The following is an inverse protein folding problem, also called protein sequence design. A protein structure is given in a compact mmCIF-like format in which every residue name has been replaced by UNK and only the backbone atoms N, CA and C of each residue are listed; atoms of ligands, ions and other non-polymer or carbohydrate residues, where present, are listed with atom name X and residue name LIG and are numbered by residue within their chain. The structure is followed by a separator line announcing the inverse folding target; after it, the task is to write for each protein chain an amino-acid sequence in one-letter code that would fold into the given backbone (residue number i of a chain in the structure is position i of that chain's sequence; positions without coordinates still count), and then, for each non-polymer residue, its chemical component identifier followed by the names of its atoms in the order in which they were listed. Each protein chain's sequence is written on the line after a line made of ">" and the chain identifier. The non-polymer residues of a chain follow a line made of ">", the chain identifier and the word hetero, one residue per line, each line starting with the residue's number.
data_IF_534692647279
#
_entry.id   IF_534692647279
#
_cell.length_a   1.000
_cell.length_b   1.000
_cell.length_c   1.000
_cell.angle_alpha   90.00
_cell.angle_beta   90.00
_cell.angle_gamma   90.00
#
_symmetry.space_group_name_H-M   'P 1'
#
loop_
_entity.id
_entity.type
_entity.pdbx_description
1 polymer ?
#
# COMPACT_ATOMS: atom_id res chain seq x y z
N UNK A 1 11.73 -15.91 4.06
CA UNK A 1 11.86 -14.86 4.84
C UNK A 1 12.87 -13.69 4.25
N UNK A 2 14.14 -14.33 4.25
CA UNK A 2 14.99 -13.65 3.44
C UNK A 2 14.90 -12.22 2.15
N UNK A 3 14.16 -13.14 1.32
CA UNK A 3 13.68 -12.49 -0.02
C UNK A 3 12.82 -11.76 0.22
N UNK A 4 12.10 -11.77 1.31
CA UNK A 4 10.31 -10.80 1.45
C UNK A 4 10.46 -9.45 1.17
N UNK A 5 9.83 -8.60 0.89
CA UNK A 5 9.96 -7.19 0.54
C UNK A 5 9.90 -6.82 1.97
N UNK A 6 9.48 -7.36 3.06
CA UNK A 6 9.44 -7.02 4.16
C UNK A 6 10.26 -6.88 4.99
N UNK A 7 11.74 -7.81 4.61
CA UNK A 7 12.69 -7.91 5.22
C UNK A 7 13.75 -7.32 4.26
N UNK A 8 13.72 -6.95 3.03
CA UNK A 8 14.47 -6.08 2.31
C UNK A 8 14.52 -4.64 2.72
N UNK A 9 13.30 -3.73 2.92
CA UNK A 9 13.08 -2.64 3.37
C UNK A 9 13.27 -2.00 4.77
N UNK A 10 13.15 -2.95 5.77
CA UNK A 10 13.09 -2.77 7.03
C UNK A 10 15.01 -2.63 7.25
N UNK A 11 15.13 -1.66 8.17
CA UNK A 11 16.68 -1.34 8.34
C UNK A 11 16.61 -2.08 10.10
N UNK A 12 15.96 -1.50 10.61
CA UNK A 12 15.66 -2.54 12.38
C UNK A 12 15.22 -3.70 12.23
N UNK A 13 15.02 -4.38 12.82
CA UNK A 13 14.37 -5.69 12.69
C UNK A 13 14.27 -6.45 14.21
N UNK A 14 13.51 -6.21 14.90
CA UNK A 14 13.08 -7.11 16.04
C UNK A 14 12.97 -8.65 15.89
N UNK A 15 13.90 -9.43 16.45
CA UNK A 15 14.07 -11.11 16.30
C UNK A 15 13.85 -11.79 17.72
N UNK A 16 13.70 -13.17 17.78
CA UNK A 16 14.48 -13.49 19.02
C UNK A 16 15.12 -14.75 19.09
N UNK A 17 16.17 -15.31 20.11
CA UNK A 17 16.87 -16.16 20.08
C UNK A 17 16.03 -17.75 20.51
N UNK A 18 16.22 -18.66 19.72
CA UNK A 18 15.21 -19.90 19.53
C UNK A 18 15.39 -20.55 20.85
N UNK A 19 14.31 -20.81 21.19
CA UNK A 19 13.48 -21.46 22.18
C UNK A 19 12.61 -22.86 22.17
N UNK A 20 13.84 -24.11 22.57
CA UNK A 20 12.59 -25.29 22.70
C UNK A 20 12.50 -25.87 20.97
N UNK A 21 11.09 -25.73 21.32
CA UNK A 21 10.72 -26.35 19.81
C UNK A 21 10.16 -25.07 18.91
N UNK A 22 10.67 -23.80 19.01
CA UNK A 22 10.56 -23.02 18.05
C UNK A 22 11.10 -23.20 16.90
N UNK A 23 11.02 -22.21 15.33
CA UNK A 23 12.10 -22.52 14.65
C UNK A 23 13.15 -22.21 14.98
N UNK A 24 14.46 -22.52 14.57
CA UNK A 24 15.80 -21.95 14.24
C UNK A 24 15.98 -20.61 13.39
N UNK A 25 15.99 -19.20 14.07
CA UNK A 25 16.12 -18.46 12.91
C UNK A 25 17.46 -18.01 13.38
N UNK A 26 18.40 -18.18 14.15
CA UNK A 26 19.68 -18.01 13.74
C UNK A 26 20.56 -17.56 12.80
N UNK A 27 20.13 -18.40 11.69
CA UNK A 27 20.62 -18.05 10.28
C UNK A 27 20.24 -16.59 9.54
N UNK A 28 18.79 -16.12 10.22
CA UNK A 28 17.96 -15.43 9.79
C UNK A 28 18.67 -13.90 10.69
N UNK A 29 18.86 -14.31 11.99
CA UNK A 29 19.79 -13.02 12.32
C UNK A 29 21.29 -12.93 12.36
N UNK A 30 21.70 -14.25 11.84
CA UNK A 30 23.42 -13.62 11.36
C UNK A 30 23.07 -12.98 9.74
N UNK A 31 22.42 -13.32 9.13
CA UNK A 31 22.16 -12.80 8.01
C UNK A 31 22.03 -11.32 7.76
N UNK A 32 20.92 -10.81 8.44
CA UNK A 32 20.47 -9.61 9.28
C UNK A 32 21.73 -8.56 9.09
N UNK A 33 22.64 -9.05 10.19
CA UNK A 33 23.75 -8.61 10.50
C UNK A 33 24.95 -8.52 9.14
N UNK A 34 24.70 -8.91 8.63
CA UNK A 34 25.80 -9.44 7.57
C UNK A 34 25.14 -8.34 6.03
N UNK A 35 23.60 -8.41 6.12
CA UNK A 35 22.93 -7.43 4.81
C UNK A 35 23.17 -5.75 5.76
N UNK A 36 23.83 -5.67 6.98
CA UNK A 36 23.93 -4.37 7.12
C UNK A 36 22.92 -3.64 8.46
N UNK A 37 21.60 -4.57 8.62
CA UNK A 37 20.93 -4.04 9.21
C UNK A 37 20.96 -4.32 10.70
N UNK A 38 20.29 -3.45 11.62
CA UNK A 38 20.13 -3.43 13.11
C UNK A 38 19.25 -4.29 13.30
N UNK A 39 19.69 -5.22 14.47
CA UNK A 39 19.36 -6.29 15.33
C UNK A 39 18.69 -6.16 16.28
N UNK A 40 17.63 -5.78 16.49
CA UNK A 40 17.33 -5.78 18.16
C UNK A 40 16.87 -7.23 18.49
N UNK A 41 17.62 -7.75 20.03
CA UNK A 41 16.79 -9.18 20.27
C UNK A 41 15.98 -9.22 21.85
N UNK A 42 15.26 -9.38 22.37
CA UNK A 42 14.38 -9.32 23.46
C UNK A 42 15.15 -10.39 24.61
N UNK A 43 15.55 -9.36 25.85
CA UNK A 43 16.22 -10.34 27.28
C UNK A 43 14.78 -9.57 28.62
N UNK A 44 14.74 -11.37 28.93
CA UNK A 44 13.85 -11.40 30.20
C UNK A 44 14.03 -10.47 30.97
N UNK A 45 13.58 -9.35 31.37
CA UNK A 45 13.54 -8.55 32.45
C UNK A 45 12.39 -9.00 33.17
N UNK A 46 12.45 -8.34 34.49
CA UNK A 46 11.52 -8.64 35.88
C UNK A 46 10.33 -9.53 35.42
N UNK A 47 9.59 -8.62 35.03
CA UNK A 47 8.06 -8.74 33.88
C UNK A 47 7.95 -8.11 32.46
N UNK A 48 8.91 -7.87 31.85
CA UNK A 48 8.90 -7.48 30.53
C UNK A 48 10.08 -7.40 29.82
N UNK A 49 9.44 -7.69 28.51
CA UNK A 49 10.98 -7.98 27.57
C UNK A 49 11.87 -6.51 27.45
N UNK A 50 13.00 -6.81 27.63
CA UNK A 50 13.95 -5.37 27.71
C UNK A 50 14.84 -5.81 26.00
N UNK A 51 14.59 -4.61 25.26
CA UNK A 51 15.11 -4.85 23.95
C UNK A 51 16.76 -3.93 23.90
N UNK A 52 17.52 -4.89 22.67
CA UNK A 52 19.26 -4.48 22.99
C UNK A 52 19.40 -4.41 21.37
N UNK A 53 20.09 -3.77 20.78
CA UNK A 53 21.15 -3.93 19.16
C UNK A 53 21.87 -4.51 20.07
N UNK A 54 22.56 -6.24 18.66
CA UNK A 54 23.13 -6.39 18.81
C UNK A 54 24.30 -5.80 17.79
N UNK A 55 25.41 -6.57 17.54
CA UNK A 55 25.97 -6.31 16.42
C UNK A 55 26.93 -7.76 16.20
N UNK A 56 27.07 -8.79 16.93
CA UNK A 56 27.64 -10.10 16.60
C UNK A 56 26.96 -11.10 17.92
N UNK A 57 26.65 -12.38 17.60
CA UNK A 57 25.93 -13.08 17.81
C UNK A 57 27.05 -13.95 18.88
N UNK A 58 27.87 -13.77 18.73
CA UNK A 58 29.14 -14.82 19.42
C UNK A 58 29.54 -14.32 20.90
N UNK A 59 29.75 -12.51 20.98
CA UNK A 59 30.42 -12.09 21.91
C UNK A 59 29.02 -10.66 22.31
N UNK A 60 28.10 -10.54 21.86
CA UNK A 60 27.36 -10.01 22.25
C UNK A 60 25.93 -10.70 23.38
N UNK A 61 26.14 -12.22 22.86
CA UNK A 61 24.96 -13.01 24.07
C UNK A 61 25.58 -13.65 24.93
N UNK A 62 24.83 -13.97 25.83
CA UNK A 62 25.19 -14.41 27.29
C UNK A 62 23.97 -15.80 27.47
N UNK A 63 24.57 -16.47 28.32
CA UNK A 63 23.26 -17.50 28.61
C UNK A 63 21.97 -16.77 29.64
N UNK A 64 20.61 -16.73 29.35
CA UNK A 64 20.23 -15.68 30.08
C UNK A 64 19.34 -16.96 31.00
N UNK A 65 18.12 -16.59 31.24
CA UNK A 65 16.50 -17.53 32.46
C UNK A 65 16.43 -18.94 30.87
N UNK A 66 16.60 -19.72 31.73
CA UNK A 66 16.22 -20.96 31.37
C UNK A 66 17.27 -21.59 30.11
N UNK A 67 18.15 -20.67 30.76
CA UNK A 67 19.11 -21.36 29.15
C UNK A 67 19.46 -20.32 27.90
N UNK A 68 18.43 -19.55 28.00
CA UNK A 68 18.26 -18.89 26.08
C UNK A 68 19.31 -18.15 26.38
N UNK A 69 20.23 -18.13 25.33
CA UNK A 69 20.81 -16.90 24.71
C UNK A 69 20.35 -15.35 24.78
N UNK A 70 20.51 -14.26 25.52
CA UNK A 70 20.14 -13.22 25.57
C UNK A 70 21.29 -12.05 25.59
N UNK A 71 20.96 -10.87 24.85
CA UNK A 71 21.67 -9.63 25.26
C UNK A 71 22.30 -9.77 26.52
N UNK A 72 23.89 -9.38 26.46
CA UNK A 72 24.48 -8.60 27.50
C UNK A 72 24.31 -7.26 27.89
N UNK A 73 24.36 -7.05 28.90
CA UNK A 73 24.23 -5.46 29.48
C UNK A 73 25.57 -5.09 29.37
N UNK A 74 26.15 -5.65 29.05
CA UNK A 74 28.00 -5.23 28.88
C UNK A 74 28.20 -4.75 27.38
N UNK A 75 27.78 -5.44 26.62
CA UNK A 75 28.16 -5.55 25.45
C UNK A 75 27.22 -5.03 23.80
N UNK A 76 25.92 -4.58 25.01
CA UNK A 76 24.74 -4.12 24.42
C UNK A 76 23.95 -3.07 24.14
N UNK A 77 23.73 -2.13 23.63
CA UNK A 77 22.92 -0.88 23.74
C UNK A 77 21.28 -1.23 23.83
N UNK A 78 20.95 -0.52 24.52
CA UNK A 78 19.18 -0.95 25.01
C UNK A 78 18.13 -0.01 23.67
N UNK A 79 17.63 -0.52 22.73
CA UNK A 79 17.15 -0.11 21.67
C UNK A 79 15.68 0.13 21.98
N UNK A 80 15.47 1.46 21.03
CA UNK A 80 14.20 1.93 21.44
C UNK A 80 12.33 1.00 20.60
N UNK A 81 11.88 1.30 21.39
CA UNK A 81 10.93 0.21 20.57
C UNK A 81 10.50 0.90 19.16
N UNK A 82 10.31 2.49 19.37
CA UNK A 82 10.26 2.81 18.35
C UNK A 82 10.72 3.04 16.75
N UNK A 83 11.87 2.60 17.32
CA UNK A 83 13.09 2.03 16.05
C UNK A 83 13.17 1.02 15.46
N UNK A 84 11.93 0.13 15.76
CA UNK A 84 11.54 -1.18 15.14
C UNK A 84 10.98 -0.72 14.06
N UNK A 85 11.24 -1.06 12.65
CA UNK A 85 10.65 -1.37 11.45
C UNK A 85 9.68 -2.54 11.44
N UNK A 86 10.33 -3.95 11.40
CA UNK A 86 9.96 -5.48 10.78
C UNK A 86 10.09 -6.14 12.63
N UNK A 87 8.98 -7.15 12.99
CA UNK A 87 9.01 -7.48 14.17
C UNK A 87 8.47 -9.67 13.56
N UNK A 88 10.06 -10.19 14.29
CA UNK A 88 9.40 -11.51 14.00
C UNK A 88 9.27 -11.85 15.79
N UNK A 89 8.12 -12.58 15.58
CA UNK A 89 7.56 -12.70 16.98
C UNK A 89 7.57 -14.36 17.00
N UNK A 90 7.68 -15.13 18.45
CA UNK A 90 8.20 -16.66 18.48
C UNK A 90 6.70 -16.91 18.85
N UNK A 91 6.34 -18.41 18.33
CA UNK A 91 5.23 -18.96 19.10
C UNK A 91 5.78 -20.58 19.07
N UNK A 92 4.81 -21.63 19.78
CA UNK A 92 4.92 -22.50 19.61
C UNK A 92 3.68 -23.70 18.18
N UNK A 93 2.50 -22.27 18.22
CA UNK A 93 1.71 -23.03 17.23
C UNK A 93 0.92 -21.67 16.96
N UNK A 94 0.24 -21.21 15.73
CA UNK A 94 -0.25 -20.49 15.09
C UNK A 94 -1.41 -20.77 14.55
N UNK A 95 -3.09 -20.05 13.84
CA UNK A 95 -3.80 -20.61 12.99
C UNK A 95 -4.00 -19.42 11.81
N UNK A 96 -4.78 -20.23 10.66
CA UNK A 96 -5.29 -19.30 10.12
C UNK A 96 -5.41 -17.66 10.29
N UNK A 97 -5.96 -17.49 11.37
CA UNK A 97 -6.86 -16.31 11.74
C UNK A 97 -5.40 -15.36 12.49
N UNK A 98 -4.53 -16.02 12.40
CA UNK A 98 -2.92 -15.00 12.80
C UNK A 98 -3.35 -14.98 14.46
N UNK A 99 -3.95 -15.91 14.58
CA UNK A 99 -3.65 -16.30 16.55
C UNK A 99 -2.17 -17.11 16.64
N UNK A 100 -1.82 -16.99 17.90
CA UNK A 100 -0.31 -17.25 18.38
C UNK A 100 -0.78 -18.01 19.53
N UNK A 101 -0.11 -18.98 19.83
CA UNK A 101 0.35 -19.16 21.34
C UNK A 101 1.67 -19.49 21.69
N UNK A 102 2.07 -18.91 22.89
CA UNK A 102 3.91 -19.01 23.46
C UNK A 102 3.61 -19.94 24.63
N UNK A 103 4.85 -20.12 25.18
CA UNK A 103 5.05 -20.86 26.04
C UNK A 103 4.46 -20.12 27.49
N UNK A 104 3.39 -19.07 27.77
CA UNK A 104 3.02 -18.70 28.35
C UNK A 104 2.89 -17.95 29.93
N UNK A 105 4.69 -17.30 29.63
CA UNK A 105 4.68 -16.26 29.84
C UNK A 105 4.49 -14.76 29.93
N UNK A 106 3.37 -14.74 28.81
CA UNK A 106 2.74 -13.39 28.20
C UNK A 106 4.04 -12.27 27.83
N UNK A 107 5.02 -12.62 27.52
CA UNK A 107 5.99 -11.64 27.52
C UNK A 107 5.74 -10.71 26.22
N UNK A 108 5.48 -11.67 25.21
CA UNK A 108 5.26 -11.12 24.04
C UNK A 108 3.75 -10.22 23.47
N UNK A 109 2.72 -10.73 24.44
CA UNK A 109 1.46 -10.05 24.20
C UNK A 109 1.35 -8.90 25.08
N UNK A 110 2.75 -8.60 25.86
CA UNK A 110 2.73 -7.15 26.41
C UNK A 110 3.61 -6.35 25.76
N UNK A 111 4.25 -7.14 24.87
CA UNK A 111 5.13 -6.14 24.15
C UNK A 111 4.79 -5.94 22.48
N UNK A 112 3.75 -6.62 22.11
CA UNK A 112 3.04 -6.66 20.75
C UNK A 112 2.31 -5.27 20.70
N UNK A 113 1.26 -4.20 21.64
CA UNK A 113 0.94 -3.37 21.85
C UNK A 113 2.11 -2.39 21.85
N UNK A 114 3.28 -2.15 22.47
CA UNK A 114 3.74 -1.38 23.06
C UNK A 114 4.55 -0.92 21.10
N UNK A 115 4.83 -2.08 20.47
CA UNK A 115 5.86 -1.88 18.95
C UNK A 115 4.95 -0.54 18.12
N UNK A 116 5.27 0.00 17.22
CA UNK A 116 4.48 1.32 16.64
C UNK A 116 3.46 0.30 15.69
N UNK A 117 2.25 0.81 15.46
CA UNK A 117 1.73 0.49 14.43
C UNK A 117 1.85 0.14 13.29
N UNK A 118 2.59 0.75 12.70
CA UNK A 118 3.34 0.24 11.54
C UNK A 118 4.27 -0.67 11.52
N UNK A 119 4.27 -1.43 12.43
CA UNK A 119 5.41 -2.58 12.39
C UNK A 119 4.52 -3.68 12.15
N UNK A 120 5.26 -4.39 11.23
CA UNK A 120 4.63 -5.67 10.58
C UNK A 120 5.31 -7.00 12.16
N UNK A 121 4.47 -7.70 12.03
CA UNK A 121 4.55 -8.95 13.13
C UNK A 121 4.30 -10.24 12.68
N UNK A 122 5.47 -10.53 12.07
CA UNK A 122 6.13 -11.93 11.88
C UNK A 122 6.18 -13.12 12.12
N UNK A 123 5.85 -14.29 11.68
CA UNK A 123 5.85 -15.55 12.64
C UNK A 123 6.67 -15.86 11.52
N UNK A 124 8.07 -16.77 11.98
CA UNK A 124 8.44 -18.20 11.85
C UNK A 124 8.53 -19.16 12.09
N UNK A 125 7.66 -20.37 11.37
CA UNK A 125 7.39 -21.39 12.11
C UNK A 125 7.52 -22.64 10.65
N UNK A 126 7.34 -23.47 11.18
CA UNK A 126 7.49 -25.24 10.59
C UNK A 126 5.91 -25.33 10.00
N UNK A 127 5.74 -25.65 8.67
CA UNK A 127 3.43 -25.99 8.75
C UNK A 127 2.67 -26.45 8.97
N UNK A 128 3.54 -27.46 9.83
CA UNK A 128 2.75 -28.27 10.63
C UNK A 128 2.57 -27.53 12.45
N UNK A 129 2.92 -26.40 12.23
CA UNK A 129 2.42 -25.72 13.58
C UNK A 129 1.48 -25.21 13.17
N UNK A 130 1.00 -24.40 12.19
CA UNK A 130 0.09 -23.87 11.63
C UNK A 130 -1.25 -25.00 11.51
N UNK A 131 -2.13 -24.38 12.41
CA UNK A 131 -3.65 -25.17 12.25
C UNK A 131 -4.26 -24.18 12.46
N UNK A 132 -5.83 -25.22 11.82
CA UNK A 132 -7.00 -24.52 10.87
C UNK A 132 -7.89 -23.42 12.42
N UNK A 133 -7.57 -23.81 13.81
CA UNK A 133 -7.80 -23.11 14.60
C UNK A 133 -7.29 -23.18 16.07
N UNK A 134 -6.43 -22.38 17.11
CA UNK A 134 -6.37 -22.75 17.80
C UNK A 134 -7.11 -22.34 19.39
N UNK A 135 -6.87 -22.71 20.59
CA UNK A 135 -7.43 -21.88 21.67
C UNK A 135 -6.82 -20.44 22.12
N UNK A 136 -7.49 -19.61 21.93
CA UNK A 136 -6.67 -18.34 21.68
C UNK A 136 -7.50 -17.43 22.73
N UNK A 137 -7.25 -16.87 23.33
CA UNK A 137 -7.49 -16.18 24.48
C UNK A 137 -7.75 -14.32 23.50
N UNK A 138 -8.49 -13.38 24.29
CA UNK A 138 -8.31 -12.36 24.01
C UNK A 138 -7.37 -11.77 24.60
N UNK A 139 -6.60 -12.17 25.09
CA UNK A 139 -5.45 -11.72 25.47
C UNK A 139 -4.31 -11.80 24.89
N UNK A 140 -4.08 -12.84 24.05
CA UNK A 140 -3.79 -13.22 23.34
C UNK A 140 -2.95 -12.30 21.79
N UNK A 141 -2.02 -11.80 21.61
CA UNK A 141 -1.70 -10.74 20.29
C UNK A 141 -1.36 -11.76 19.24
N UNK A 142 -2.71 -10.98 18.48
CA UNK A 142 -2.04 -11.77 16.86
C UNK A 142 -1.24 -11.03 16.63
N UNK A 143 -0.79 -11.75 15.26
CA UNK A 143 0.62 -11.30 14.33
C UNK A 143 -0.44 -10.87 13.09
N UNK A 144 0.72 -10.55 11.94
CA UNK A 144 0.24 -10.24 10.94
C UNK A 144 0.27 -10.73 9.39
N UNK A 145 1.54 -11.82 9.65
CA UNK A 145 2.09 -12.98 8.50
C UNK A 145 2.75 -13.92 9.44
N UNK A 146 2.39 -15.08 8.33
CA UNK A 146 3.38 -16.77 9.33
C UNK A 146 4.00 -16.65 7.52
N UNK A 147 5.36 -17.16 7.86
CA UNK A 147 5.78 -17.57 6.68
C UNK A 147 6.47 -18.89 7.46
N UNK A 148 5.83 -20.27 6.74
CA UNK A 148 6.73 -21.30 6.77
C UNK A 148 7.47 -21.76 5.56
N UNK A 149 8.30 -23.21 5.55
CA UNK A 149 9.17 -23.59 4.43
C UNK A 149 8.14 -24.20 3.34
N UNK A 150 6.58 -24.12 3.33
CA UNK A 150 6.21 -24.38 2.32
C UNK A 150 5.01 -22.79 1.81
N UNK A 151 4.46 -22.24 2.50
CA UNK A 151 3.50 -20.95 1.74
C UNK A 151 3.63 -20.32 3.20
N UNK A 152 3.21 -18.57 2.94
CA UNK A 152 2.71 -17.73 3.90
C UNK A 152 1.52 -17.71 3.92
N UNK A 153 1.01 -17.21 5.32
CA UNK A 153 -0.22 -16.86 5.76
C UNK A 153 -0.21 -15.38 6.18
N UNK A 154 -1.59 -14.83 5.88
CA UNK A 154 -1.77 -13.10 6.02
C UNK A 154 -3.29 -13.11 7.18
N UNK A 155 -3.17 -12.37 7.70
CA UNK A 155 -4.42 -11.88 8.73
C UNK A 155 -5.48 -11.42 7.63
N UNK A 156 -6.69 -11.77 7.28
CA UNK A 156 -7.68 -11.96 6.61
C UNK A 156 -8.67 -10.65 7.38
N UNK A 157 -8.17 -10.28 8.99
CA UNK A 157 -8.91 -9.01 9.78
C UNK A 157 -7.58 -7.77 9.41
N UNK A 158 -8.19 -7.20 8.06
CA UNK A 158 -7.66 -5.65 7.97
C UNK A 158 -5.90 -5.03 8.18
N UNK A 159 -5.44 -6.17 7.99
CA UNK A 159 -3.88 -5.96 8.16
C UNK A 159 -3.52 -6.88 6.72
N UNK A 160 -4.35 -6.55 5.45
CA UNK A 160 -3.26 -6.85 4.19
C UNK A 160 -1.66 -6.28 4.81
N UNK A 161 -0.83 -6.78 4.37
CA UNK A 161 0.57 -5.73 4.20
C UNK A 161 0.19 -4.77 3.33
N UNK A 162 0.44 -3.78 3.83
CA UNK A 162 0.11 -2.23 3.24
C UNK A 162 0.55 -1.97 1.63
N UNK A 163 0.76 -2.89 1.19
CA UNK A 163 0.94 -3.27 -0.02
C UNK A 163 0.10 -2.42 -1.18
N UNK A 164 0.73 -1.11 -1.41
CA UNK A 164 -0.08 0.40 -2.12
C UNK A 164 0.59 -0.05 -3.70
N UNK A 165 0.05 -0.29 -4.33
CA UNK A 165 1.15 0.51 -5.76
C UNK A 165 0.61 1.82 -6.30
N UNK A 166 1.64 2.25 -7.17
CA UNK A 166 1.34 3.70 -7.57
C UNK A 166 0.97 2.74 -9.44
N UNK A 167 -0.40 3.28 -9.32
CA UNK A 167 -1.10 2.84 -10.67
C UNK A 167 -0.78 4.42 -12.26
N UNK A 168 -0.33 3.82 -13.29
CA UNK A 168 -0.19 4.92 -14.14
C UNK A 168 -0.56 4.36 -15.51
N UNK A 169 -1.66 5.17 -15.99
CA UNK A 169 -2.39 4.84 -17.20
C UNK A 169 -1.10 5.90 -18.13
N UNK A 170 -0.67 5.58 -19.19
CA UNK A 170 0.33 6.23 -20.12
C UNK A 170 -0.34 5.88 -21.78
N UNK A 171 -0.39 7.32 -22.81
CA UNK A 171 -0.34 6.78 -23.83
C UNK A 171 -0.19 8.20 -24.15
N UNK A 172 1.18 7.91 -25.06
CA UNK A 172 2.23 9.09 -25.82
C UNK A 172 2.82 9.99 -25.35
N UNK A 173 3.41 9.47 -23.84
CA UNK A 173 4.07 10.15 -22.93
C UNK A 173 5.58 10.38 -23.29
N UNK A 174 5.89 9.90 -24.08
CA UNK A 174 7.71 9.80 -24.49
C UNK A 174 8.62 10.81 -23.16
N UNK A 175 7.74 11.88 -23.41
CA UNK A 175 8.73 13.13 -22.83
C UNK A 175 8.78 12.90 -21.11
N UNK A 176 7.66 12.12 -20.51
CA UNK A 176 7.73 12.79 -18.99
C UNK A 176 8.05 10.97 -18.30
N UNK A 177 7.01 9.87 -19.28
CA UNK A 177 7.09 8.65 -18.56
C UNK A 177 8.52 8.65 -17.70
N UNK A 178 9.86 8.63 -18.48
CA UNK A 178 10.82 8.36 -17.95
C UNK A 178 11.41 8.77 -16.49
N UNK A 179 10.79 10.41 -16.63
CA UNK A 179 11.26 11.38 -15.15
C UNK A 179 10.05 10.79 -13.78
N UNK A 180 8.71 10.44 -14.25
CA UNK A 180 7.54 10.06 -14.05
C UNK A 180 7.82 8.63 -13.07
N UNK A 181 8.53 7.81 -13.78
CA UNK A 181 9.18 6.60 -13.30
C UNK A 181 9.76 6.51 -12.46
N UNK A 182 11.24 7.20 -12.16
CA UNK A 182 12.03 7.46 -11.85
C UNK A 182 12.07 8.25 -10.30
N UNK A 183 10.75 9.24 -10.23
CA UNK A 183 10.42 10.01 -9.16
C UNK A 183 9.66 8.83 -8.41
N UNK A 184 8.21 7.82 -9.04
CA UNK A 184 7.70 6.98 -8.68
C UNK A 184 8.52 5.41 -7.88
N UNK A 185 9.71 5.34 -8.23
CA UNK A 185 10.22 4.66 -7.54
C UNK A 185 10.87 4.91 -6.64
N UNK A 186 11.36 6.13 -6.34
CA UNK A 186 11.86 6.62 -5.14
C UNK A 186 11.15 6.44 -3.84
N UNK A 187 9.56 6.33 -3.88
CA UNK A 187 8.69 5.96 -2.85
C UNK A 187 8.85 4.66 -2.39
N UNK A 188 9.44 3.56 -2.98
CA UNK A 188 9.75 2.60 -2.52
C UNK A 188 8.23 1.61 -2.87
N UNK A 189 7.36 2.37 -3.63
CA UNK A 189 6.24 1.36 -4.13
C UNK A 189 6.20 0.85 -5.57
N UNK A 190 5.75 -0.39 -5.24
CA UNK A 190 5.90 -1.12 -6.98
C UNK A 190 4.53 -0.14 -7.43
N UNK A 191 5.57 -0.19 -9.04
CA UNK A 191 4.75 0.84 -10.18
C UNK A 191 3.95 -0.04 -11.43
N UNK A 192 3.19 0.05 -11.04
CA UNK A 192 1.42 -0.28 -12.32
C UNK A 192 2.07 0.30 -13.17
N UNK A 193 1.81 0.15 -14.49
CA UNK A 193 1.76 0.65 -15.68
C UNK A 193 1.34 0.25 -16.66
N UNK A 194 0.04 0.83 -17.45
CA UNK A 194 -0.45 0.50 -18.08
C UNK A 194 -0.58 1.51 -19.51
N UNK A 195 -0.21 1.09 -20.59
CA UNK A 195 0.53 1.65 -21.86
C UNK A 195 -0.59 1.22 -22.79
N UNK A 196 -1.48 2.35 -23.37
CA UNK A 196 -3.16 2.48 -23.72
C UNK A 196 -2.33 2.27 -24.69
N UNK A 197 -1.64 1.62 -25.78
CA UNK A 197 -1.18 1.44 -26.88
C UNK A 197 -0.68 2.67 -27.52
N UNK A 198 0.61 3.03 -26.96
CA UNK A 198 1.22 4.32 -27.54
C UNK A 198 1.55 4.04 -28.76
N UNK A 199 1.55 5.12 -29.68
CA UNK A 199 2.54 4.72 -30.98
C UNK A 199 4.21 5.45 -30.84
N UNK A 200 4.67 6.82 -29.73
CA UNK A 200 5.78 6.87 -29.37
C UNK A 200 6.62 5.92 -28.41
N UNK A 201 7.76 6.61 -28.38
CA UNK A 201 8.64 5.79 -27.68
C UNK A 201 8.26 5.37 -26.35
N UNK A 202 7.00 5.47 -25.60
CA UNK A 202 6.75 5.79 -23.85
C UNK A 202 7.28 3.86 -23.61
N UNK A 203 6.08 2.90 -24.19
CA UNK A 203 6.72 1.49 -23.77
C UNK A 203 7.59 1.06 -23.82
N UNK A 204 8.60 1.38 -24.75
CA UNK A 204 10.57 1.50 -25.11
C UNK A 204 10.74 1.75 -24.18
N UNK A 205 10.85 3.11 -23.71
CA UNK A 205 11.26 3.72 -22.58
C UNK A 205 11.32 3.07 -21.11
N UNK A 206 9.79 2.68 -21.13
CA UNK A 206 9.68 2.12 -20.00
C UNK A 206 10.14 0.44 -19.63
N UNK A 207 10.19 -0.11 -20.97
CA UNK A 207 10.72 -1.64 -21.26
C UNK A 207 12.59 -1.42 -20.77
N UNK A 208 13.06 0.00 -21.31
CA UNK A 208 15.01 -0.28 -21.10
C UNK A 208 14.73 0.00 -19.63
N UNK A 209 13.85 1.05 -18.74
CA UNK A 209 13.94 1.06 -17.04
C UNK A 209 13.55 -0.45 -16.51
N UNK A 210 12.69 -1.45 -16.52
CA UNK A 210 12.46 -2.52 -16.29
C UNK A 210 13.62 -3.32 -16.63
N UNK A 211 14.36 -3.32 -17.28
CA UNK A 211 15.87 -4.16 -18.02
C UNK A 211 17.13 -3.41 -16.86
N UNK A 212 16.93 -2.36 -16.98
CA UNK A 212 18.16 -1.87 -16.14
C UNK A 212 17.82 -1.63 -14.63
N UNK A 213 16.86 -1.61 -14.30
CA UNK A 213 16.28 -1.89 -12.52
C UNK A 213 16.72 -2.91 -11.98
N UNK A 214 17.03 -2.79 -11.07
CA UNK A 214 18.05 -3.87 -9.81
C UNK A 214 16.72 -4.48 -9.26
N UNK A 215 16.99 -5.81 -9.16
CA UNK A 215 15.85 -6.83 -8.70
C UNK A 215 15.36 -6.95 -6.86
N UNK A 216 16.25 -5.48 -6.64
CA UNK A 216 16.18 -5.57 -5.18
C UNK A 216 15.48 -4.05 -4.79
N UNK A 217 14.58 -3.67 -5.80
CA UNK A 217 14.13 -1.96 -5.72
C UNK A 217 12.86 -2.55 -6.21
N UNK A 218 11.59 -1.80 -5.78
CA UNK A 218 10.41 -1.90 -6.32
C UNK A 218 10.26 -2.25 -7.72
N UNK A 219 9.31 -3.01 -7.49
CA UNK A 219 8.55 -3.25 -9.10
C UNK A 219 8.15 -2.64 -9.92
N UNK A 220 8.68 -2.59 -11.56
CA UNK A 220 7.85 -2.11 -12.04
C UNK A 220 7.38 -3.33 -13.14
N UNK A 221 5.70 -2.42 -13.07
CA UNK A 221 5.02 -4.16 -14.21
C UNK A 221 4.45 -3.08 -15.42
N UNK A 222 4.79 -3.68 -16.60
CA UNK A 222 4.20 -2.71 -17.77
C UNK A 222 3.08 -4.08 -18.33
N UNK A 223 1.77 -2.86 -18.84
CA UNK A 223 0.85 -4.21 -19.36
C UNK A 223 0.23 -3.30 -20.62
N UNK A 224 0.39 -3.73 -21.80
CA UNK A 224 0.75 -3.03 -22.98
C UNK A 224 -1.25 -3.52 -23.74
N UNK A 225 -1.90 -2.39 -23.97
CA UNK A 225 -3.12 -2.46 -24.90
C UNK A 225 -2.65 -2.72 -26.29
N UNK A 226 -2.86 -3.39 -26.84
CA UNK A 226 -3.03 -3.00 -28.71
C UNK A 226 -3.50 -1.98 -29.16
N UNK A 227 -4.57 -1.34 -28.85
CA UNK A 227 -4.69 0.07 -28.86
C UNK A 227 -5.26 0.85 -28.05
N UNK A 228 -5.41 1.89 -28.76
CA UNK A 228 -5.95 3.30 -27.26
C UNK A 228 -7.42 2.88 -27.02
N UNK A 229 -7.72 2.34 -25.75
CA UNK A 229 -8.81 1.84 -25.01
C UNK A 229 -9.85 2.83 -24.46
N UNK A 230 -8.75 3.91 -24.05
CA UNK A 230 -9.16 5.09 -23.14
C UNK A 230 -8.51 5.46 -21.79
N UNK A 231 -8.55 6.22 -20.90
CA UNK A 231 -7.69 6.33 -19.66
C UNK A 231 -8.56 5.40 -18.63
N UNK A 232 -9.76 5.33 -18.82
CA UNK A 232 -10.78 4.35 -18.10
C UNK A 232 -10.62 2.98 -18.07
N UNK A 233 -10.16 2.57 -19.35
CA UNK A 233 -10.19 1.45 -19.85
C UNK A 233 -8.74 0.59 -18.81
N UNK A 234 -7.98 1.52 -19.20
CA UNK A 234 -6.27 1.58 -18.46
C UNK A 234 -6.49 1.49 -17.23
N UNK A 235 -7.12 2.37 -16.08
CA UNK A 235 -7.22 2.38 -15.03
C UNK A 235 -8.02 0.94 -14.60
N UNK A 236 -9.26 0.78 -15.39
CA UNK A 236 -9.86 -0.82 -14.61
C UNK A 236 -8.34 -2.45 -15.51
N UNK A 237 -7.57 -2.32 -15.70
CA UNK A 237 -6.72 -3.11 -16.42
C UNK A 237 -6.05 -3.21 -15.36
N UNK A 238 -5.13 -1.53 -15.06
CA UNK A 238 -4.53 -1.82 -13.36
C UNK A 238 -4.88 -2.44 -12.39
N UNK A 239 -6.05 -1.90 -12.27
CA UNK A 239 -7.12 -2.09 -10.93
C UNK A 239 -6.93 -3.64 -10.98
N UNK A 240 -7.02 -4.11 -11.93
CA UNK A 240 -6.86 -6.16 -12.19
C UNK A 240 -6.26 -6.45 -11.75
N UNK A 241 -4.84 -5.86 -12.34
CA UNK A 241 -3.55 -6.52 -11.70
C UNK A 241 -3.38 -6.22 -10.88
N UNK A 242 -3.99 -5.10 -9.93
CA UNK A 242 -3.95 -4.62 -8.58
C UNK A 242 -4.13 -5.77 -8.04
N UNK A 243 -5.72 -6.02 -8.27
CA UNK A 243 -6.39 -7.08 -7.25
C UNK A 243 -5.56 -8.82 -7.33
N UNK A 244 -5.23 -9.14 -8.40
CA UNK A 244 -4.67 -10.26 -8.63
C UNK A 244 -3.05 -10.68 -8.15
N UNK A 245 -2.55 -9.38 -7.89
CA UNK A 245 -1.34 -9.51 -7.63
C UNK A 245 -1.53 -9.17 -5.87
N UNK A 246 -2.76 -9.28 -4.98
CA UNK A 246 -3.17 -8.84 -4.05
C UNK A 246 -2.47 -7.72 -2.83
N UNK A 247 -2.61 -6.84 -3.90
CA UNK A 247 -2.57 -4.95 -3.42
C UNK A 247 -3.62 -4.73 -2.79
N UNK A 248 -3.76 -3.74 -1.99
CA UNK A 248 -4.27 -3.93 -0.93
C UNK A 248 -5.21 -2.28 -1.26
N UNK A 249 -4.58 -1.53 -2.18
CA UNK A 249 -5.43 -0.55 -2.53
C UNK A 249 -4.03 -0.13 -3.82
N UNK A 250 -4.66 1.22 -4.86
CA UNK A 250 -3.50 1.62 -5.53
C UNK A 250 -3.49 3.37 -5.47
N UNK A 251 -2.60 3.56 -5.49
CA UNK A 251 -2.38 5.49 -5.72
C UNK A 251 -2.10 5.91 -7.66
N UNK A 252 -3.28 6.33 -8.14
CA UNK A 252 -3.30 6.71 -9.18
C UNK A 252 -2.25 7.84 -9.50
N UNK A 253 -1.58 7.96 -10.34
CA UNK A 253 -0.73 8.99 -10.85
C UNK A 253 -0.99 9.58 -12.72
N UNK A 254 -1.03 10.78 -13.17
CA UNK A 254 -0.86 11.04 -14.60
C UNK A 254 0.54 10.48 -15.30
N UNK A 255 0.57 10.21 -16.38
CA UNK A 255 2.17 10.19 -16.89
C UNK A 255 2.31 11.24 -17.77
N UNK A 256 2.26 12.29 -17.67
CA UNK A 256 2.56 13.45 -17.90
C UNK A 256 3.36 14.39 -16.99
N UNK A 257 3.60 14.04 -15.78
CA UNK A 257 4.33 14.67 -14.92
C UNK A 257 3.77 15.82 -14.49
N UNK A 258 2.79 16.18 -14.08
CA UNK A 258 2.15 17.36 -13.49
C UNK A 258 1.85 17.03 -12.39
N UNK A 259 1.71 16.18 -11.78
CA UNK A 259 1.81 14.82 -10.46
C UNK A 259 2.63 15.55 -9.76
N UNK A 260 3.37 15.55 -8.68
CA UNK A 260 4.78 16.05 -7.80
C UNK A 260 4.23 14.56 -6.70
N UNK A 261 4.88 13.52 -7.30
CA UNK A 261 5.38 12.45 -6.91
C UNK A 261 5.56 12.29 -5.31
N UNK A 262 6.02 13.40 -4.73
CA UNK A 262 6.87 13.50 -3.13
C UNK A 262 5.25 13.37 -2.32
N UNK A 263 4.20 14.54 -2.77
CA UNK A 263 3.41 14.03 -2.05
C UNK A 263 2.37 12.85 -1.82
N UNK A 264 2.91 11.43 -2.60
CA UNK A 264 2.36 10.46 -2.37
C UNK A 264 2.52 9.73 -0.66
N UNK A 265 3.38 10.77 -0.43
CA UNK A 265 3.92 10.00 1.07
C UNK A 265 2.67 10.41 2.09
N UNK A 266 1.67 11.26 1.68
CA UNK A 266 1.09 12.39 2.27
C UNK A 266 -0.55 11.47 1.91
N UNK A 267 -0.41 10.75 1.05
CA UNK A 267 -1.46 9.68 0.78
C UNK A 267 -1.39 8.48 1.48
N UNK A 268 -0.29 8.17 1.68
CA UNK A 268 0.38 6.85 2.83
C UNK A 268 0.26 7.33 4.16
N UNK A 269 0.91 8.15 4.20
CA UNK A 269 0.28 8.63 6.05
C UNK A 269 -1.31 8.89 6.20
N UNK A 270 -2.26 9.27 5.51
CA UNK A 270 -3.68 9.30 5.50
C UNK A 270 -4.13 8.38 5.19
N UNK A 271 -3.81 7.11 4.63
CA UNK A 271 -4.01 5.95 4.73
C UNK A 271 -4.32 5.11 5.98
N UNK A 272 -2.80 5.72 6.50
CA UNK A 272 -2.31 4.89 7.68
C UNK A 272 -3.37 5.08 8.85
N UNK A 273 -3.37 6.39 9.24
CA UNK A 273 -4.23 6.95 9.97
C UNK A 273 -5.17 7.06 10.23
N UNK A 274 -6.27 7.41 9.12
CA UNK A 274 -7.78 7.73 8.77
C UNK A 274 -8.43 6.71 8.27
N UNK A 275 -7.84 5.48 7.11
CA UNK A 275 -8.39 4.34 6.62
C UNK A 275 -9.50 4.76 5.98
N UNK A 276 -9.18 5.64 4.58
CA UNK A 276 -10.30 6.20 4.20
C UNK A 276 -10.10 5.07 2.54
N UNK A 277 -11.79 4.91 2.19
CA UNK A 277 -11.59 4.10 1.00
C UNK A 277 -11.34 4.51 0.10
N UNK A 278 -11.23 5.86 -0.11
CA UNK A 278 -10.85 6.93 -1.21
C UNK A 278 -10.03 7.62 -0.53
N UNK A 279 -9.13 8.52 -1.32
CA UNK A 279 -8.44 10.20 -1.18
C UNK A 279 -8.45 10.55 -2.50
N UNK A 280 -8.68 11.78 -2.13
CA UNK A 280 -8.51 12.43 -3.51
C UNK A 280 -7.48 13.64 -3.14
N UNK A 281 -6.86 13.60 -3.93
CA UNK A 281 -5.98 14.72 -4.35
C UNK A 281 -6.66 16.16 -5.18
N UNK A 282 -6.87 17.15 -4.09
CA UNK A 282 -7.91 18.54 -5.07
C UNK A 282 -6.64 19.40 -4.91
N UNK A 283 -6.44 19.72 -6.05
CA UNK A 283 -5.45 20.84 -6.64
C UNK A 283 -6.52 22.38 -6.58
N UNK A 284 -7.47 22.03 -5.94
CA UNK A 284 -8.49 23.41 -5.91
C UNK A 284 -8.01 24.15 -4.20
N UNK A 285 -7.05 23.25 -3.44
CA UNK A 285 -6.44 23.30 -2.29
C UNK A 285 -5.11 24.43 -2.46
N UNK A 286 -4.76 24.48 -3.51
CA UNK A 286 -3.26 25.16 -4.32
C UNK A 286 -3.59 25.75 -5.43
N UNK A 287 -4.38 26.83 -5.40
CA UNK A 287 -4.84 27.45 -6.86
C UNK A 287 -4.25 28.60 -7.25
N UNK A 288 -2.74 28.86 -6.75
CA UNK A 288 -1.62 29.88 -7.25
C UNK A 288 -1.37 29.90 -8.85
N UNK A 289 -1.61 28.59 -9.48
CA UNK A 289 -1.07 28.48 -11.16
C UNK A 289 -1.92 27.55 -12.04
N UNK A 290 -3.16 27.72 -11.52
CA UNK A 290 -4.27 26.99 -12.43
C UNK A 290 -4.74 28.02 -13.52
N UNK A 291 -4.86 28.22 -14.62
CA UNK A 291 -5.56 28.84 -15.36
C UNK A 291 -7.09 28.84 -15.12
N UNK A 292 -7.80 29.83 -15.12
CA UNK A 292 -9.08 30.70 -15.09
C UNK A 292 -10.03 29.77 -15.75
N UNK A 293 -9.73 29.33 -16.72
CA UNK A 293 -10.78 28.59 -17.55
C UNK A 293 -10.85 26.98 -16.94
N UNK A 294 -9.98 26.28 -16.57
CA UNK A 294 -9.66 25.17 -15.62
C UNK A 294 -10.16 24.96 -14.25
N UNK A 295 -9.79 26.38 -13.57
CA UNK A 295 -10.25 26.65 -12.23
C UNK A 295 -12.19 26.41 -12.37
N UNK A 296 -12.36 27.56 -13.25
CA UNK A 296 -13.92 27.61 -13.35
C UNK A 296 -14.93 26.63 -13.59
N UNK A 297 -14.25 25.45 -14.52
CA UNK A 297 -14.89 23.95 -14.88
C UNK A 297 -14.54 23.00 -13.78
N UNK A 298 -13.24 23.05 -12.96
CA UNK A 298 -13.09 22.28 -12.09
C UNK A 298 -14.36 22.58 -11.01
N UNK A 299 -14.07 23.53 -10.68
CA UNK A 299 -15.23 24.11 -9.57
C UNK A 299 -16.72 23.76 -9.79
N UNK A 300 -17.04 24.55 -11.04
CA UNK A 300 -18.50 23.71 -11.58
C UNK A 300 -18.79 22.31 -11.53
N UNK A 301 -18.27 21.32 -12.19
CA UNK A 301 -18.15 19.66 -12.26
C UNK A 301 -18.19 19.66 -11.06
N UNK A 302 -16.96 20.03 -10.26
CA UNK A 302 -17.11 19.48 -8.77
C UNK A 302 -18.30 19.36 -7.96
N UNK A 303 -18.80 20.72 -7.61
CA UNK A 303 -20.35 21.04 -7.40
C UNK A 303 -21.29 20.38 -7.27
N UNK A 304 -21.34 20.18 -9.11
CA UNK A 304 -22.13 19.12 -9.56
C UNK A 304 -22.13 17.99 -9.13
N UNK A 305 -21.10 17.24 -9.12
CA UNK A 305 -20.89 15.85 -8.73
C UNK A 305 -21.19 15.26 -7.33
N UNK A 306 -20.86 16.28 -6.27
CA UNK A 306 -21.03 17.25 -5.12
C UNK A 306 -22.43 16.77 -5.15
N UNK A 307 -23.68 17.70 -5.58
CA UNK A 307 -25.10 17.83 -4.74
C UNK A 307 -25.40 16.12 -5.95
N UNK A 308 -25.20 15.43 -6.86
CA UNK A 308 -25.60 14.29 -7.05
C UNK A 308 -25.41 13.33 -6.43
N UNK A 309 -24.13 13.10 -5.70
CA UNK A 309 -23.54 12.60 -5.10
C UNK A 309 -23.78 12.39 -3.96
N UNK A 310 -24.67 13.67 -3.22
CA UNK A 310 -25.09 13.91 -1.79
C UNK A 310 -23.95 13.55 -0.77
N UNK A 311 -22.53 14.27 -1.34
CA UNK A 311 -21.18 13.74 -0.68
C UNK A 311 -20.40 15.09 -1.02
N UNK A 312 -19.28 15.89 -0.43
CA UNK A 312 -18.68 17.10 -0.65
C UNK A 312 -17.69 16.13 -1.54
N UNK A 313 -17.31 16.33 -2.76
CA UNK A 313 -15.77 16.19 -3.13
C UNK A 313 -15.58 17.49 -3.91
N UNK A 314 -13.81 17.37 -3.40
CA UNK A 314 -13.39 18.82 -3.81
C UNK A 314 -13.01 18.88 -5.26
N UNK A 315 -12.46 17.58 -5.67
CA UNK A 315 -11.57 17.59 -7.03
C UNK A 315 -11.78 16.91 -7.64
N UNK A 316 -13.38 16.74 -8.52
CA UNK A 316 -13.60 15.49 -9.18
C UNK A 316 -13.18 14.47 -10.83
N UNK A 317 -11.76 16.33 -10.94
CA UNK A 317 -11.08 16.05 -12.38
C UNK A 317 -9.82 15.38 -11.73
N UNK A 318 -9.21 15.26 -10.42
CA UNK A 318 -7.73 14.85 -10.71
C UNK A 318 -7.86 13.85 -10.58
N UNK A 319 -6.89 13.29 -11.37
CA UNK A 319 -6.18 11.84 -11.13
C UNK A 319 -5.37 11.39 -10.59
N UNK A 320 -5.00 12.43 -9.62
CA UNK A 320 -4.20 11.49 -8.42
C UNK A 320 -4.95 11.35 -6.97
N UNK A 321 -5.27 10.16 -6.95
CA UNK A 321 -6.02 9.72 -6.22
C UNK A 321 -5.34 8.08 -5.39
N UNK A 322 -5.91 7.66 -3.87
CA UNK A 322 -5.75 6.59 -3.61
C UNK A 322 -7.02 5.87 -3.74
N UNK A 323 -6.97 4.59 -4.17
CA UNK A 323 -8.34 3.63 -4.31
C UNK A 323 -8.21 2.45 -3.56
N UNK A 324 -8.66 1.89 -2.26
CA UNK A 324 -8.35 0.81 -1.70
C UNK A 324 -9.28 0.04 -2.12
N UNK A 325 -8.41 -1.36 -1.72
CA UNK A 325 -9.23 -2.34 -2.21
C UNK A 325 -10.77 -2.96 -2.50
N UNK A 326 -11.16 -2.69 -1.32
CA UNK A 326 -12.88 -2.38 -1.46
C UNK A 326 -13.72 -1.88 -2.56
N UNK A 327 -12.93 -0.64 -2.56
CA UNK A 327 -13.43 0.15 -3.53
C UNK A 327 -13.33 -0.45 -4.96
N UNK A 328 -12.33 -0.95 -5.35
CA UNK A 328 -11.64 -1.50 -6.79
C UNK A 328 -12.51 -2.85 -7.22
N UNK A 329 -12.86 -3.66 -5.63
CA UNK A 329 -14.02 -5.10 -6.14
C UNK A 329 -15.29 -4.43 -6.04
N UNK A 330 -15.65 -3.58 -5.85
CA UNK A 330 -17.21 -3.37 -5.25
C UNK A 330 -17.81 -2.52 -6.40
N UNK A 331 -16.83 -1.46 -6.74
CA UNK A 331 -17.58 -0.08 -7.53
C UNK A 331 -17.39 -0.57 -8.85
N UNK A 332 -18.47 -1.29 -9.73
CA UNK A 332 -18.40 -1.50 -11.22
C UNK A 332 -18.35 -0.40 -12.05
N UNK A 333 -17.04 0.14 -12.53
CA UNK A 333 -17.09 1.02 -13.82
C UNK A 333 -17.83 0.73 -15.04
N UNK A 334 -18.76 1.62 -15.46
CA UNK A 334 -19.58 1.05 -17.32
C UNK A 334 -18.57 2.07 -18.25
N UNK A 335 -17.72 3.20 -17.55
CA UNK A 335 -17.75 4.47 -18.46
C UNK A 335 -15.82 4.01 -18.80
N UNK A 336 -15.07 4.37 -20.22
CA UNK A 336 -13.79 3.99 -20.11
C UNK A 336 -12.74 5.03 -20.33
N UNK A 337 -13.19 6.51 -20.16
CA UNK A 337 -12.43 7.42 -20.90
C UNK A 337 -12.37 8.68 -19.43
N UNK A 338 -12.00 9.32 -19.36
CA UNK A 338 -12.04 11.00 -18.24
C UNK A 338 -13.23 10.61 -17.48
N UNK A 339 -14.56 10.52 -18.01
CA UNK A 339 -15.68 10.16 -17.56
C UNK A 339 -15.59 8.81 -16.07
N UNK A 340 -14.88 7.95 -16.16
CA UNK A 340 -14.38 7.18 -15.21
C UNK A 340 -14.19 7.45 -14.03
N UNK A 341 -13.09 8.50 -14.10
CA UNK A 341 -12.77 8.91 -12.81
C UNK A 341 -14.38 9.81 -12.14
N UNK A 342 -14.81 10.48 -12.63
CA UNK A 342 -16.32 11.02 -11.82
C UNK A 342 -17.30 9.90 -11.74
N UNK A 343 -17.63 8.71 -12.13
CA UNK A 343 -18.31 7.65 -11.97
C UNK A 343 -17.74 7.12 -10.79
N UNK A 344 -16.57 6.53 -10.31
CA UNK A 344 -15.99 6.16 -9.53
C UNK A 344 -16.13 6.66 -8.72
N UNK A 345 -16.09 8.40 -8.00
CA UNK A 345 -16.45 8.57 -7.00
C UNK A 345 -17.93 8.65 -6.22
N UNK A 346 -18.52 8.97 -7.66
CA UNK A 346 -20.14 9.03 -7.60
C UNK A 346 -20.97 7.82 -7.14
N UNK A 347 -20.14 6.72 -7.64
CA UNK A 347 -20.93 5.20 -7.33
C UNK A 347 -19.92 4.98 -6.18
N UNK A 348 -18.82 5.48 -5.50
CA UNK A 348 -18.40 5.07 -4.55
C UNK A 348 -18.86 6.13 -3.28
N UNK A 349 -19.49 7.00 -3.83
CA UNK A 349 -20.79 7.80 -2.28
C UNK A 349 -21.29 7.78 -1.99
N UNK A 350 -22.54 6.81 -3.07
CA UNK A 350 -23.72 6.11 -2.79
C UNK A 350 -23.41 4.93 -2.28
N UNK A 351 -22.57 4.50 -1.92
CA UNK A 351 -22.14 2.79 -1.32
C UNK A 351 -21.76 3.08 -0.09
N UNK A 352 -21.72 4.46 0.08
CA UNK A 352 -21.18 4.84 1.51
C UNK A 352 -19.76 4.81 1.86
N UNK A 353 -18.86 4.86 1.19
CA UNK A 353 -17.38 5.02 1.05
C UNK A 353 -16.67 5.64 1.79
N UNK A 354 -16.00 5.98 3.13
CA UNK A 354 -15.17 6.97 3.35
C UNK A 354 -14.17 7.97 2.39
N UNK A 355 -13.97 9.11 1.78
CA UNK A 355 -14.16 9.71 0.93
C UNK A 355 -13.64 10.77 1.46
N UNK A 356 -12.06 11.03 1.89
CA UNK A 356 -11.66 12.47 2.00
C UNK A 356 -11.03 13.09 0.90
N UNK A 357 -10.38 13.96 1.39
CA UNK A 357 -9.80 14.93 -0.11
C UNK A 357 -8.59 16.02 1.19
N UNK A 358 -7.61 15.46 0.39
CA UNK A 358 -6.29 16.26 0.75
C UNK A 358 -5.62 17.24 -0.38
N UNK A 359 -4.61 19.02 -0.09
CA UNK A 359 -4.84 19.24 -1.09
C UNK A 359 -3.21 18.74 -1.84
N UNK A 360 -3.01 19.18 -2.99
CA UNK A 360 -1.70 18.37 -4.19
C UNK A 360 -1.71 19.74 -4.57
N UNK A 361 -0.36 19.68 -5.19
CA UNK A 361 0.04 20.70 -6.06
C UNK A 361 0.19 20.28 -7.39
N UNK A 362 0.19 20.93 -8.50
CA UNK A 362 0.58 21.05 -9.79
C UNK A 362 1.42 21.62 -10.54
N UNK A 363 2.56 20.36 -10.83
CA UNK A 363 3.38 21.21 -11.90
C UNK A 363 3.11 21.34 -13.25
N UNK A 364 3.05 23.00 -13.55
CA UNK A 364 2.53 23.28 -14.88
C UNK A 364 4.07 23.29 -15.93
N UNK A 365 4.06 22.43 -16.74
CA UNK A 365 5.42 22.58 -18.35
C UNK A 365 5.07 23.43 -19.37
N UNK A 366 5.76 24.38 -19.20
CA UNK A 366 5.66 25.22 -20.42
C UNK A 366 5.50 25.24 -21.47
N UNK A 367 5.15 24.33 -22.10
CA UNK A 367 4.98 23.46 -23.84
C UNK A 367 3.99 22.55 -23.23
N UNK A 368 3.11 21.81 -22.76
CA UNK A 368 2.68 21.11 -22.57
C UNK A 368 1.36 21.03 -23.34
N UNK A 369 0.85 20.26 -24.23
CA UNK A 369 -0.06 20.17 -24.95
C UNK A 369 -1.16 19.15 -24.13
N UNK A 370 -2.08 19.56 -23.75
CA UNK A 370 -3.29 18.22 -22.82
C UNK A 370 -4.23 17.61 -24.14
N UNK A 371 -4.34 16.07 -23.74
CA UNK A 371 -4.54 15.11 -24.55
C UNK A 371 -6.37 15.39 -24.23
N UNK A 372 -6.77 15.99 -23.66
CA UNK A 372 -8.68 15.89 -23.12
C UNK A 372 -9.08 16.95 -23.37
N UNK A 373 -9.96 16.12 -25.33
CA UNK A 373 -10.32 17.18 -26.10
C UNK A 373 -11.20 17.89 -25.38
N UNK A 374 -11.85 18.93 -25.12
CA UNK A 374 -12.81 19.70 -24.23
C UNK A 374 -14.60 19.52 -24.95
N UNK A 375 -14.53 19.24 -26.63
CA UNK A 375 -15.96 19.07 -26.54
C UNK A 375 -16.29 17.91 -26.62
N UNK A 376 -15.46 16.61 -26.88
CA UNK A 376 -15.80 15.46 -26.94
C UNK A 376 -15.93 14.82 -25.69
N UNK A 377 -14.83 15.55 -24.65
CA UNK A 377 -14.94 14.52 -23.17
C UNK A 377 -16.06 15.11 -22.24
N UNK A 378 -16.26 16.47 -22.65
CA UNK A 378 -17.41 16.98 -21.89
C UNK A 378 -19.17 16.19 -22.09
N UNK A 379 -19.05 16.35 -23.40
CA UNK A 379 -20.13 15.23 -23.86
C UNK A 379 -20.05 14.42 -23.39
N UNK A 380 -18.99 13.34 -23.35
CA UNK A 380 -18.94 12.09 -22.67
C UNK A 380 -19.12 11.99 -21.15
N UNK A 381 -18.73 13.42 -20.44
CA UNK A 381 -19.30 13.49 -19.10
C UNK A 381 -20.95 14.09 -18.76
N UNK A 382 -21.31 14.55 -19.68
CA UNK A 382 -22.41 14.95 -19.63
C UNK A 382 -23.12 13.65 -20.30
N UNK A 383 -22.99 12.81 -20.82
CA UNK A 383 -23.60 11.60 -21.18
C UNK A 383 -23.59 10.73 -19.43
N UNK A 384 -22.20 10.64 -19.02
CA UNK A 384 -22.32 9.81 -17.95
C UNK A 384 -23.04 10.49 -16.80
N UNK A 385 -23.19 11.64 -16.89
CA UNK A 385 -24.17 12.56 -15.80
C UNK A 385 -26.04 11.83 -15.94
N UNK A 386 -26.43 11.96 -17.57
CA UNK A 386 -27.55 11.51 -17.56
C UNK A 386 -27.74 9.67 -17.15
N UNK A 387 -26.57 8.98 -17.90
CA UNK A 387 -26.76 7.58 -17.30
C UNK A 387 -26.47 7.55 -15.51
N UNK A 388 -26.26 8.63 -15.28
CA UNK A 388 -25.85 8.12 -13.66
C UNK A 388 -27.26 8.49 -12.94
N UNK A 389 -28.43 8.96 -13.11
CA UNK A 389 -29.93 8.62 -12.75
C UNK A 389 -30.26 7.16 -12.72
N UNK A 390 -30.16 6.74 -13.97
CA UNK A 390 -30.18 5.17 -14.27
C UNK A 390 -29.39 4.47 -12.68
N UNK A 391 -27.86 4.42 -13.26
CA UNK A 391 -27.37 3.57 -11.42
C UNK A 391 -27.97 4.41 -10.49
N UNK A 392 -28.23 5.19 -9.99
CA UNK A 392 -28.53 5.38 -8.88
C UNK A 392 -30.21 4.39 -8.68
N UNK A 393 -30.83 4.84 -9.99
CA UNK A 393 -31.96 3.93 -9.51
C UNK A 393 -32.25 2.77 -9.09
N UNK A 394 -30.92 2.12 -10.09
CA UNK A 394 -30.25 0.79 -9.69
C UNK A 394 -29.91 0.41 -8.70
N UNK A 395 -29.21 1.15 -8.12
CA UNK A 395 -28.58 1.13 -6.65
C UNK A 395 -29.52 1.43 -5.59
N UNK A 396 -30.87 1.92 -5.76
CA UNK A 396 -31.69 2.40 -4.97
C UNK A 396 -32.84 1.13 -4.82
N UNK A 397 -32.73 0.30 -5.77
CA UNK A 397 -34.27 -0.64 -5.68
C UNK A 397 -33.06 -1.97 -5.85
N UNK A 398 -31.64 -2.22 -5.70
CA UNK A 398 -30.81 -3.18 -4.63
C UNK A 398 -30.79 -2.73 -3.32
N UNK A 399 -30.60 -1.77 -3.00
CA UNK A 399 -31.13 -1.39 -1.66
C UNK A 399 -31.95 -1.95 -0.66
N UNK A 400 -33.13 -1.57 -1.30
CA UNK A 400 -34.69 -1.52 -0.69
C UNK A 400 -35.20 -3.31 -0.80
N UNK A 401 -34.36 -4.31 -1.16
CA UNK A 401 -34.50 -5.46 -1.19
C UNK A 401 -33.64 -6.50 0.06
N UNK A 402 -33.23 -5.74 0.67
CA UNK A 402 -32.02 -6.26 1.95
C UNK A 402 -33.16 -5.79 2.87
#
# INVERSE_FOLDING_TARGET
>A
FLNSPEYLTADTILMFYPFRSEVDISVAINRSLKDGKEVVLPKIGQNRLQLYYINNTSNDLTAGCMGILEPSDKNCIKADIKDIDLAVIPGVCFDKNMNRIGYGGGFYDRLIPELPGNVLKIAMCFDFQVLDSIPADIHDKKIDKIITEKKSYYSNSGKCSNRIAILIAAYNEEKYIGEVLKNCLKTGLDTIIVDDGSKDSTAVIIENLIKTHSKNKPGIFLIKHEKNMGKGQALKTGFNFALKNNYSGVITLDADGQHNTAEVVDFLKKVEIEKPDIIVGSRLGNTKDMPFIRLATNVFTSWLISVIASKKIADVQSGFRYIGKRVIENVKLETGNFDTEPELLLKASWMDYKIINIPVSTIYHKNFTSHVNPMKDSFKFFCMLAKSISWKMKFMRSYTRL
#
